data_IF_420120280824
#
_entry.id   IF_420120280824
#
_cell.length_a   1.000
_cell.length_b   1.000
_cell.length_c   1.000
_cell.angle_alpha   90.00
_cell.angle_beta   90.00
_cell.angle_gamma   90.00
#
_symmetry.space_group_name_H-M   'P 1'
#
loop_
_entity.id
_entity.type
_entity.pdbx_description
1 polymer ?
#
# COMPACT_ATOMS: atom_id res chain seq x y z
N UNK A 1 -4.07 -16.98 9.87
CA UNK A 1 -4.70 -15.62 10.81
C UNK A 1 -6.61 -15.70 9.62
N UNK A 2 -7.45 -16.23 11.12
CA UNK A 2 -9.02 -16.09 10.82
C UNK A 2 -9.68 -14.40 11.42
N UNK A 3 -9.67 -13.78 10.28
CA UNK A 3 -10.64 -12.65 10.82
C UNK A 3 -11.47 -12.87 11.29
N UNK A 4 -11.51 -12.06 12.25
CA UNK A 4 -13.26 -11.48 12.77
C UNK A 4 -14.29 -11.06 12.10
N UNK A 5 -15.41 -10.73 12.82
CA UNK A 5 -16.11 -9.78 12.01
C UNK A 5 -15.86 -8.20 12.46
N UNK A 6 -14.73 -8.16 13.84
CA UNK A 6 -15.07 -6.84 14.40
C UNK A 6 -13.51 -6.26 13.57
N UNK A 7 -12.80 -7.41 12.75
CA UNK A 7 -11.35 -6.63 12.26
C UNK A 7 -11.47 -6.15 11.32
N UNK A 8 -10.95 -5.05 11.27
CA UNK A 8 -10.90 -4.04 10.33
C UNK A 8 -9.35 -3.84 9.72
N UNK A 9 -9.30 -4.38 8.20
CA UNK A 9 -7.85 -4.61 7.19
C UNK A 9 -7.80 -3.37 6.73
N UNK A 10 -6.55 -2.83 6.85
CA UNK A 10 -6.55 -1.43 5.92
C UNK A 10 -5.02 -1.36 4.77
N UNK A 11 -5.59 -1.54 3.76
CA UNK A 11 -4.63 -1.80 2.66
C UNK A 11 -3.38 -0.43 1.88
N UNK A 12 -2.61 -0.54 1.73
CA UNK A 12 -1.75 0.31 1.73
C UNK A 12 -1.58 1.08 -0.24
N UNK A 13 -2.52 0.75 -0.41
CA UNK A 13 -2.56 0.97 -2.04
C UNK A 13 -1.16 0.20 -3.31
N UNK A 14 -1.51 0.72 -4.17
CA UNK A 14 -0.56 -0.30 -5.47
C UNK A 14 -0.95 -2.00 -5.22
N UNK A 15 -2.44 -1.88 -5.35
CA UNK A 15 -3.21 -3.11 -5.88
C UNK A 15 -2.75 -3.95 -7.41
N UNK A 16 -2.53 -2.71 -8.54
CA UNK A 16 -2.23 -2.98 -9.87
C UNK A 16 -0.85 -3.24 -10.34
N UNK A 17 -0.84 -3.32 -11.53
CA UNK A 17 0.59 -3.22 -12.13
C UNK A 17 1.74 -4.62 -11.70
N UNK A 18 2.30 -4.22 -12.81
CA UNK A 18 3.54 -5.36 -12.68
C UNK A 18 3.20 -6.58 -12.42
N UNK A 19 2.64 -7.12 -11.16
CA UNK A 19 1.82 -8.33 -10.97
C UNK A 19 0.95 -9.31 -11.98
N UNK A 20 0.51 -10.63 -12.33
CA UNK A 20 -0.13 -11.19 -13.12
C UNK A 20 -2.06 -11.20 -12.72
N UNK A 21 -2.27 -10.85 -11.92
CA UNK A 21 -3.55 -10.54 -10.87
C UNK A 21 -3.99 -9.62 -10.33
N UNK A 22 -4.01 -8.25 -11.32
CA UNK A 22 -4.50 -6.95 -10.92
C UNK A 22 -6.45 -7.19 -10.94
N UNK A 23 -6.65 -7.66 -11.50
CA UNK A 23 -8.06 -8.05 -11.77
C UNK A 23 -8.71 -9.00 -10.27
N UNK A 24 -8.49 -9.95 -9.96
CA UNK A 24 -8.31 -10.86 -8.96
C UNK A 24 -8.27 -10.38 -7.64
N UNK A 25 -7.21 -9.09 -7.87
CA UNK A 25 -7.10 -8.77 -6.48
C UNK A 25 -8.24 -7.54 -6.24
N UNK A 26 -8.40 -6.70 -7.33
CA UNK A 26 -9.46 -5.42 -6.92
C UNK A 26 -10.89 -6.68 -7.02
N UNK A 27 -11.64 -7.82 -7.22
CA UNK A 27 -12.27 -8.39 -7.21
C UNK A 27 -12.26 -8.93 -5.67
N UNK A 28 -11.36 -8.88 -4.94
CA UNK A 28 -11.20 -9.49 -3.52
C UNK A 28 -11.30 -8.37 -2.56
N UNK A 29 -11.08 -7.28 -3.06
CA UNK A 29 -10.97 -6.10 -1.87
C UNK A 29 -11.99 -5.31 -2.22
N UNK A 30 -13.26 -5.12 -3.29
CA UNK A 30 -14.61 -5.09 -3.51
C UNK A 30 -15.23 -6.07 -2.47
N UNK A 31 -14.98 -6.81 -2.82
CA UNK A 31 -15.83 -8.41 -1.43
C UNK A 31 -15.67 -7.92 0.05
N UNK A 32 -14.59 -7.71 0.19
CA UNK A 32 -14.13 -6.80 1.95
C UNK A 32 -14.60 -6.09 2.14
N UNK A 33 -14.76 -4.88 0.98
CA UNK A 33 -14.98 -3.58 1.62
C UNK A 33 -17.06 -3.64 1.98
N UNK A 34 -17.54 -4.21 0.69
CA UNK A 34 -18.51 -5.08 0.66
C UNK A 34 -19.27 -5.62 2.30
N UNK A 35 -18.29 -6.09 2.49
CA UNK A 35 -18.30 -6.76 4.21
C UNK A 35 -18.23 -6.16 5.34
N UNK A 36 -17.92 -4.81 4.89
CA UNK A 36 -17.71 -3.82 6.07
C UNK A 36 -16.35 -3.71 6.80
N UNK A 37 -15.09 -4.59 6.20
CA UNK A 37 -14.22 -5.22 6.73
C UNK A 37 -12.90 -4.33 5.99
N UNK A 38 -13.12 -3.70 5.16
CA UNK A 38 -11.58 -2.78 4.22
C UNK A 38 -11.95 -1.33 4.56
N UNK A 39 -10.78 -1.00 4.60
CA UNK A 39 -10.55 0.60 4.11
C UNK A 39 -9.34 0.27 3.38
N UNK A 40 -9.40 0.88 1.84
CA UNK A 40 -8.50 0.69 1.01
C UNK A 40 -7.89 1.62 0.54
N UNK A 41 -6.46 2.01 1.09
CA UNK A 41 -5.82 3.12 0.28
C UNK A 41 -5.71 3.39 -0.77
N UNK A 42 -5.59 4.47 -1.66
CA UNK A 42 -4.84 4.70 -3.22
C UNK A 42 -3.69 4.53 -3.10
N UNK A 43 -2.64 4.00 -3.86
CA UNK A 43 -1.55 3.71 -4.37
C UNK A 43 -0.58 5.11 -5.42
N UNK A 44 0.32 4.89 -5.69
CA UNK A 44 0.40 5.70 -6.83
C UNK A 44 0.10 4.89 -7.99
N UNK A 45 0.35 3.84 -8.18
CA UNK A 45 -0.03 3.09 -9.66
C UNK A 45 -1.54 3.35 -9.99
N UNK A 46 -2.64 3.03 -9.29
CA UNK A 46 -3.66 3.23 -9.35
C UNK A 46 -4.36 5.12 -9.61
N UNK A 47 -3.60 5.95 -9.54
CA UNK A 47 -3.33 7.46 -9.37
C UNK A 47 -2.81 7.65 -11.28
N UNK A 48 -2.11 6.63 -11.53
CA UNK A 48 -1.27 6.57 -12.92
C UNK A 48 -2.46 6.20 -13.74
N UNK A 49 -2.90 4.92 -13.25
CA UNK A 49 -4.31 4.54 -14.29
C UNK A 49 -4.70 4.93 -14.21
N UNK A 50 -5.69 6.08 -13.42
CA UNK A 50 -7.08 6.67 -13.33
C UNK A 50 -6.73 8.30 -14.31
N UNK A 51 -5.45 8.29 -14.61
CA UNK A 51 -4.79 9.80 -15.10
C UNK A 51 -5.14 8.86 -16.18
N UNK A 52 -4.00 7.37 -17.12
CA UNK A 52 -4.43 7.15 -18.32
C UNK A 52 -5.73 6.93 -18.76
N UNK A 53 -6.60 6.81 -17.69
CA UNK A 53 -8.07 6.78 -18.18
C UNK A 53 -8.28 8.43 -18.63
N UNK A 54 -7.96 9.41 -18.77
CA UNK A 54 -8.70 10.77 -19.07
C UNK A 54 -8.45 10.95 -20.56
N UNK A 55 -8.26 9.91 -21.19
CA UNK A 55 -7.41 9.78 -23.24
C UNK A 55 -6.23 10.50 -22.98
N UNK A 56 -5.59 11.23 -22.61
CA UNK A 56 -4.20 11.50 -21.94
C UNK A 56 -3.43 10.63 -22.55
N UNK A 57 -2.43 10.61 -24.42
CA UNK A 57 -1.72 9.64 -24.57
C UNK A 57 -0.07 9.81 -23.56
N UNK A 58 0.10 10.33 -23.12
CA UNK A 58 1.28 10.93 -22.35
C UNK A 58 1.12 10.28 -20.73
N UNK A 59 -0.38 10.26 -20.24
CA UNK A 59 -0.79 9.55 -18.94
C UNK A 59 -0.62 8.27 -19.29
N UNK A 60 -1.33 7.60 -20.36
CA UNK A 60 -1.39 6.38 -20.70
C UNK A 60 0.10 5.59 -21.39
N UNK A 61 0.90 5.87 -21.59
CA UNK A 61 2.32 6.02 -22.10
C UNK A 61 3.07 5.40 -20.50
N UNK A 62 2.72 6.82 -19.85
CA UNK A 62 3.57 6.95 -18.51
C UNK A 62 3.11 5.99 -17.75
N UNK A 63 2.01 5.79 -17.24
CA UNK A 63 0.83 4.24 -16.94
C UNK A 63 1.74 2.75 -17.15
N UNK A 64 1.36 2.69 -18.79
CA UNK A 64 2.51 1.59 -19.72
C UNK A 64 3.28 1.11 -18.79
N UNK A 65 4.13 2.11 -19.06
CA UNK A 65 5.96 2.34 -18.39
C UNK A 65 6.42 1.72 -17.17
N UNK A 66 5.07 1.92 -16.73
CA UNK A 66 5.07 1.88 -14.77
C UNK A 66 4.50 0.20 -14.83
N UNK A 67 3.87 -0.18 -15.64
CA UNK A 67 3.96 -1.81 -15.37
C UNK A 67 2.11 -2.22 -15.67
N UNK A 68 1.41 -1.12 -16.44
CA UNK A 68 0.00 -1.24 -16.69
C UNK A 68 -0.35 -1.88 -17.40
N UNK A 69 0.70 -2.56 -18.66
CA UNK A 69 0.59 -3.81 -19.28
C UNK A 69 -0.05 -4.88 -18.23
N UNK A 70 0.97 -5.14 -17.46
CA UNK A 70 0.55 -6.35 -16.99
C UNK A 70 -0.99 -6.74 -16.27
N UNK A 71 -1.64 -5.50 -15.66
CA UNK A 71 -2.50 -5.16 -15.54
C UNK A 71 -3.73 -5.13 -16.75
N UNK A 72 -3.94 -4.43 -17.56
CA UNK A 72 -4.52 -5.03 -18.87
C UNK A 72 -4.51 -6.18 -19.43
N UNK A 73 -3.69 -6.92 -19.09
CA UNK A 73 -3.80 -8.84 -19.72
C UNK A 73 -4.46 -9.31 -18.22
N UNK A 74 -4.09 -8.80 -17.04
CA UNK A 74 -5.33 -9.55 -16.11
C UNK A 74 -6.96 -9.62 -16.93
N UNK A 75 -7.47 -8.17 -17.25
CA UNK A 75 -8.45 -7.87 -17.18
C UNK A 75 -9.15 -8.71 -19.06
N UNK A 76 -7.69 -8.70 -19.87
CA UNK A 76 -7.89 -9.19 -21.63
C UNK A 76 -8.51 -10.90 -21.62
N UNK A 77 -8.28 -11.55 -20.34
CA UNK A 77 -8.50 -12.88 -20.39
C UNK A 77 -10.12 -13.13 -20.57
N UNK A 78 -10.72 -11.92 -20.39
CA UNK A 78 -12.68 -12.33 -19.76
C UNK A 78 -13.39 -12.15 -20.76
N UNK A 79 -12.95 -11.48 -22.18
CA UNK A 79 -13.76 -10.94 -22.94
C UNK A 79 -12.67 -9.87 -24.51
N UNK A 80 -13.66 -9.72 -25.17
CA UNK A 80 -13.27 -9.16 -26.61
C UNK A 80 -12.30 -7.72 -26.42
N UNK A 81 -12.74 -6.81 -25.60
CA UNK A 81 -12.72 -5.80 -25.43
C UNK A 81 -11.18 -5.58 -24.89
N UNK A 82 -9.76 -4.58 -25.52
CA UNK A 82 -8.67 -4.94 -25.30
C UNK A 82 -8.17 -3.37 -24.58
N UNK A 83 -7.55 -3.30 -23.84
CA UNK A 83 -6.81 -2.06 -23.10
C UNK A 83 -8.12 -1.71 -21.92
N UNK A 84 -8.03 -0.10 -21.71
CA UNK A 84 -8.61 0.12 -20.59
C UNK A 84 -10.61 -0.03 -20.82
N UNK A 85 -10.72 0.05 -21.82
CA UNK A 85 -12.32 -0.43 -22.17
C UNK A 85 -12.61 -1.90 -21.58
N UNK A 86 -11.48 -3.10 -21.16
CA UNK A 86 -11.90 -4.45 -20.97
C UNK A 86 -12.03 -4.23 -19.16
N UNK A 87 -11.78 -3.24 -18.50
CA UNK A 87 -12.04 -2.86 -17.47
C UNK A 87 -13.54 -2.43 -16.44
N UNK A 88 -14.04 -3.42 -16.11
CA UNK A 88 -15.29 -2.80 -15.38
C UNK A 88 -15.72 -1.63 -14.88
N UNK A 89 -16.92 -0.83 -14.87
CA UNK A 89 -17.11 0.47 -14.15
C UNK A 89 -16.91 0.26 -12.84
N UNK A 90 -17.02 -0.65 -12.44
CA UNK A 90 -17.35 -1.38 -10.50
C UNK A 90 -15.80 -0.98 -10.57
N UNK A 91 -14.92 -1.47 -10.88
CA UNK A 91 -13.11 -1.53 -10.96
C UNK A 91 -12.95 0.23 -10.81
N UNK A 92 -13.03 0.37 -11.82
CA UNK A 92 -13.31 2.44 -11.93
C UNK A 92 -13.53 2.81 -10.33
N UNK A 93 -15.01 2.43 -9.99
CA UNK A 93 -15.45 3.02 -9.41
C UNK A 93 -15.00 2.84 -8.20
N UNK A 94 -14.04 1.63 -7.68
CA UNK A 94 -13.23 1.05 -6.09
C UNK A 94 -12.17 1.73 -5.92
N UNK A 95 -11.87 2.34 -7.34
CA UNK A 95 -10.34 3.05 -7.34
C UNK A 95 -10.71 4.09 -7.28
N UNK A 96 -11.71 4.92 -7.74
CA UNK A 96 -12.02 6.40 -8.09
C UNK A 96 -12.75 6.74 -7.08
N UNK A 97 -13.18 6.18 -6.03
CA UNK A 97 -14.31 6.97 -5.06
C UNK A 97 -14.53 5.67 -3.78
N UNK A 98 -13.97 4.60 -3.72
CA UNK A 98 -13.92 3.54 -2.41
C UNK A 98 -12.62 3.46 -1.79
N UNK A 99 -11.58 3.81 -2.48
CA UNK A 99 -10.44 3.98 -2.24
C UNK A 99 -9.94 5.71 -1.71
N UNK A 100 -9.61 5.26 -0.61
CA UNK A 100 -9.35 6.58 0.11
C UNK A 100 -7.89 7.03 0.05
N UNK A 101 -7.32 8.29 0.37
CA UNK A 101 -5.70 8.83 -0.13
C UNK A 101 -5.29 8.62 1.74
N UNK A 102 -5.97 8.74 2.87
CA UNK A 102 -4.90 8.19 3.89
C UNK A 102 -6.48 7.82 4.93
N UNK A 103 -6.18 7.31 5.95
CA UNK A 103 -6.82 6.73 7.38
C UNK A 103 -6.38 6.89 8.41
N UNK A 104 -6.92 6.98 9.74
CA UNK A 104 -6.65 7.38 10.95
C UNK A 104 -7.59 6.43 11.92
N UNK A 105 -6.75 6.16 13.10
CA UNK A 105 -7.02 6.05 14.36
C UNK A 105 -6.33 6.74 15.38
N UNK A 106 -6.65 6.53 16.64
CA UNK A 106 -6.69 7.20 17.92
C UNK A 106 -4.64 7.26 17.99
N UNK A 107 -4.27 6.26 17.33
CA UNK A 107 -2.57 5.98 17.37
C UNK A 107 -2.09 6.16 16.45
N UNK A 108 -3.20 5.60 15.51
CA UNK A 108 -1.97 5.11 13.89
C UNK A 108 -2.78 6.09 13.25
N UNK A 109 -1.88 6.35 11.88
CA UNK A 109 -2.21 6.85 10.23
C UNK A 109 -1.61 6.21 9.64
N UNK A 110 -2.46 5.96 8.41
CA UNK A 110 -2.27 5.15 6.85
C UNK A 110 -2.23 6.20 6.03
N UNK A 111 -0.84 6.22 5.47
CA UNK A 111 -0.59 6.59 3.94
C UNK A 111 0.13 5.79 3.05
N UNK A 112 0.01 5.64 1.65
CA UNK A 112 0.58 5.00 0.59
C UNK A 112 2.10 5.39 0.93
N UNK A 113 2.33 6.50 1.05
CA UNK A 113 3.90 6.86 0.76
C UNK A 113 4.63 7.68 1.97
N UNK A 114 4.27 9.07 1.86
CA UNK A 114 4.72 9.42 3.19
C UNK A 114 3.87 10.71 3.75
N UNK A 115 4.39 11.65 4.46
CA UNK A 115 4.12 12.85 5.10
C UNK A 115 5.03 13.87 5.44
N UNK A 116 4.40 15.64 5.47
CA UNK A 116 5.62 16.46 6.14
C UNK A 116 4.80 16.36 7.56
N UNK A 117 5.79 16.41 8.07
CA UNK A 117 5.52 16.52 9.71
C UNK A 117 4.78 17.83 10.33
N UNK A 118 4.65 18.80 9.77
CA UNK A 118 4.28 19.66 10.53
C UNK A 118 3.26 19.70 9.57
N UNK A 119 2.25 19.23 8.72
CA UNK A 119 1.14 19.92 8.15
C UNK A 119 0.22 18.65 8.39
N UNK A 120 -1.07 19.05 8.72
CA UNK A 120 -2.33 17.93 9.05
C UNK A 120 -2.26 17.16 7.62
N UNK A 121 -2.94 15.70 7.82
CA UNK A 121 -3.29 14.45 6.74
C UNK A 121 -3.95 15.24 5.83
N UNK A 122 -5.05 16.31 5.76
CA UNK A 122 -5.93 17.03 4.24
C UNK A 122 -5.04 18.22 3.99
N UNK A 123 -4.01 18.79 4.13
CA UNK A 123 -3.10 19.66 3.49
C UNK A 123 -1.81 19.16 3.29
N UNK A 124 -1.26 17.46 3.26
CA UNK A 124 -0.57 16.96 2.63
C UNK A 124 -0.86 16.91 1.37
N UNK A 125 0.80 17.52 0.59
CA UNK A 125 0.54 17.18 -1.33
C UNK A 125 0.14 15.97 -1.65
N UNK A 126 -0.39 15.90 -2.60
CA UNK A 126 0.20 14.83 -3.33
C UNK A 126 1.34 13.94 -3.63
N UNK A 127 2.35 14.40 -3.72
CA UNK A 127 3.50 14.15 -3.77
C UNK A 127 3.78 13.51 -2.62
N UNK A 128 3.57 14.26 -1.78
CA UNK A 128 4.07 13.67 -0.26
C UNK A 128 3.24 12.08 -0.17
N UNK A 129 2.31 11.89 -0.69
CA UNK A 129 1.21 11.05 -0.27
C UNK A 129 1.24 9.70 -1.05
N UNK A 130 2.12 9.96 -2.10
CA UNK A 130 2.07 9.40 -3.20
C UNK A 130 3.38 8.58 -3.80
N UNK A 131 3.96 9.59 -3.79
CA UNK A 131 5.52 9.32 -4.61
C UNK A 131 6.86 9.71 -3.34
N UNK A 132 6.59 10.23 -2.41
CA UNK A 132 8.18 10.15 -1.41
C UNK A 132 8.05 9.34 -0.68
N UNK A 133 9.74 8.82 -0.85
CA UNK A 133 10.06 7.90 -0.37
C UNK A 133 10.47 7.58 1.14
N UNK A 134 10.11 6.92 1.81
CA UNK A 134 10.64 6.09 3.47
C UNK A 134 12.04 6.42 3.43
N UNK A 135 12.61 7.34 4.38
CA UNK A 135 13.96 7.52 4.47
C UNK A 135 13.66 7.63 6.36
N UNK A 136 13.98 9.03 6.79
CA UNK A 136 14.11 8.95 8.05
C UNK A 136 12.40 10.08 8.49
N UNK A 137 11.73 10.19 8.55
CA UNK A 137 10.78 11.33 8.54
C UNK A 137 10.83 11.91 9.98
N UNK A 138 10.52 12.77 10.94
CA UNK A 138 10.37 13.24 11.65
C UNK A 138 8.77 12.97 12.32
N UNK A 139 8.67 12.72 13.64
CA UNK A 139 7.08 12.58 14.27
C UNK A 139 6.44 13.83 13.60
N UNK A 140 5.12 12.72 13.21
CA UNK A 140 3.84 14.00 12.55
C UNK A 140 3.62 14.75 13.71
N UNK A 141 2.46 15.68 13.19
CA UNK A 141 2.37 17.08 14.18
C UNK A 141 1.15 16.31 15.08
N UNK A 142 0.88 15.40 14.87
CA UNK A 142 -0.75 14.63 15.11
C UNK A 142 0.00 13.67 16.35
N UNK A 143 0.56 13.70 16.60
CA UNK A 143 1.72 12.47 17.62
C UNK A 143 1.62 10.89 17.56
N UNK A 144 0.89 10.61 16.59
CA UNK A 144 -0.11 9.03 15.56
C UNK A 144 1.44 8.47 15.20
N UNK A 145 1.53 7.45 15.46
CA UNK A 145 2.10 6.62 14.55
C UNK A 145 2.20 6.45 13.19
N UNK A 146 2.49 6.54 12.18
CA UNK A 146 2.95 6.63 10.89
C UNK A 146 3.14 5.22 10.34
N UNK A 147 1.71 4.03 9.59
CA UNK A 147 2.31 3.05 8.81
C UNK A 147 1.87 3.00 6.96
N UNK A 148 2.98 3.11 6.49
CA UNK A 148 3.37 3.36 5.10
C UNK A 148 3.85 2.23 3.94
N UNK A 149 3.48 1.99 2.92
CA UNK A 149 3.79 1.08 1.45
C UNK A 149 4.73 1.92 0.81
N UNK A 150 5.00 1.49 -0.45
CA UNK A 150 6.02 2.68 -1.23
C UNK A 150 7.24 2.41 -1.61
N UNK A 151 7.73 2.37 -0.11
CA UNK A 151 9.09 2.01 0.01
C UNK A 151 9.67 0.75 -0.24
N UNK A 152 9.93 0.01 -1.57
CA UNK A 152 10.26 -1.57 -1.65
C UNK A 152 11.60 -1.53 -0.41
N UNK A 153 11.16 -2.32 0.51
CA UNK A 153 12.07 -3.05 1.67
C UNK A 153 12.46 -4.25 1.15
N UNK A 154 13.70 -3.86 -0.05
CA UNK A 154 14.15 -5.32 -0.61
C UNK A 154 15.21 -6.63 0.46
N UNK A 155 15.22 -6.10 1.69
CA UNK A 155 15.69 -7.31 2.13
C UNK A 155 14.23 -8.37 2.49
N UNK A 156 13.77 -7.41 2.50
CA UNK A 156 12.30 -8.39 3.11
C UNK A 156 11.81 -8.67 4.00
N UNK A 157 12.03 -7.07 4.70
CA UNK A 157 11.89 -6.91 6.65
C UNK A 157 11.48 -5.28 5.92
N UNK A 158 10.33 -5.01 7.70
CA UNK A 158 9.99 -4.22 7.40
C UNK A 158 10.66 -2.92 7.89
N UNK A 159 10.44 -1.81 7.90
CA UNK A 159 11.70 -0.98 8.83
C UNK A 159 10.46 0.07 9.72
N UNK A 160 10.73 -0.04 10.66
CA UNK A 160 10.54 0.92 11.93
C UNK A 160 11.44 1.99 12.85
N UNK A 161 11.12 3.29 12.76
CA UNK A 161 11.57 3.81 13.53
C UNK A 161 10.79 4.98 14.74
N UNK A 162 9.85 3.77 15.13
CA UNK A 162 9.04 4.37 16.16
C UNK A 162 7.79 5.14 16.08
N UNK A 163 7.92 6.25 15.45
CA UNK A 163 7.03 6.68 14.93
C UNK A 163 6.56 6.58 13.73
N UNK A 164 7.20 5.95 13.06
CA UNK A 164 7.01 5.99 11.47
C UNK A 164 7.45 4.47 10.73
N UNK A 165 6.98 3.42 10.39
CA UNK A 165 6.82 2.05 10.06
C UNK A 165 6.20 2.34 8.51
N UNK A 166 7.56 1.54 7.73
CA UNK A 166 6.85 0.83 6.42
C UNK A 166 7.11 -0.66 6.32
N UNK A 167 5.76 -0.89 5.21
CA UNK A 167 5.81 -2.69 5.44
C UNK A 167 5.55 -2.95 3.96
N UNK A 168 5.73 -2.20 2.90
CA UNK A 168 5.96 -2.99 1.60
C UNK A 168 7.72 -3.42 1.75
N UNK A 169 7.47 -4.78 1.87
CA UNK A 169 8.79 -5.85 1.77
C UNK A 169 8.61 -6.75 0.07
N UNK A 170 8.56 -6.03 -0.41
CA UNK A 170 8.57 -6.06 -2.13
C UNK A 170 7.95 -7.39 -2.87
N UNK A 171 6.91 -7.81 -2.50
CA UNK A 171 6.29 -9.02 -2.65
C UNK A 171 6.36 -9.59 -4.47
N UNK A 172 6.33 -8.08 -5.00
CA UNK A 172 6.72 -8.72 -6.51
C UNK A 172 7.64 -8.63 -6.98
N UNK A 173 8.93 -8.56 -6.35
CA UNK A 173 10.24 -8.47 -6.58
C UNK A 173 10.49 -9.74 -6.20
N UNK A 174 9.73 -10.99 -5.73
CA UNK A 174 10.14 -12.05 -5.09
C UNK A 174 10.19 -11.65 -3.13
N UNK A 175 9.83 -10.46 -2.84
CA UNK A 175 9.90 -10.60 -1.21
C UNK A 175 9.05 -11.10 -0.67
N UNK A 176 8.38 -10.06 -0.01
CA UNK A 176 7.23 -10.86 0.68
C UNK A 176 6.39 -9.66 0.93
N UNK A 177 4.91 -10.43 1.34
CA UNK A 177 3.97 -9.64 1.20
C UNK A 177 3.53 -9.04 2.80
N UNK A 178 3.36 -7.90 3.51
CA UNK A 178 3.82 -8.31 4.98
C UNK A 178 2.50 -7.14 5.57
N UNK A 179 1.76 -7.79 6.57
CA UNK A 179 0.49 -8.04 7.28
C UNK A 179 1.06 -7.33 8.59
N UNK A 180 0.57 -6.22 9.25
CA UNK A 180 1.16 -5.51 10.76
C UNK A 180 -0.23 -5.20 11.41
N UNK A 181 -0.53 -6.03 12.59
CA UNK A 181 -1.24 -6.12 13.19
C UNK A 181 -0.95 -4.71 14.34
N UNK A 182 -1.21 -3.51 14.28
CA UNK A 182 -1.03 -2.22 14.48
C UNK A 182 -0.79 -2.11 16.55
N UNK A 183 -2.03 -2.60 16.76
CA UNK A 183 -2.44 -2.94 18.24
C UNK A 183 -1.31 -4.29 18.86
N UNK A 184 -1.48 -5.08 18.41
CA UNK A 184 -0.43 -6.04 19.05
C UNK A 184 1.24 -5.90 18.57
N UNK A 185 1.57 -5.29 17.21
CA UNK A 185 2.78 -4.96 16.87
C UNK A 185 3.02 -6.54 16.17
N UNK A 186 2.10 -7.54 16.16
CA UNK A 186 2.47 -8.45 15.70
C UNK A 186 2.71 -8.86 13.79
N UNK A 187 3.52 -9.46 13.15
CA UNK A 187 3.80 -9.60 11.84
C UNK A 187 3.35 -10.74 11.35
N UNK A 188 3.08 -10.69 10.23
CA UNK A 188 3.03 -11.96 9.39
C UNK A 188 3.36 -11.60 7.84
N UNK A 189 3.84 -13.06 7.43
CA UNK A 189 4.80 -12.42 5.70
C UNK A 189 4.35 -13.62 5.27
N UNK A 190 3.60 -13.74 3.94
CA UNK A 190 3.79 -14.49 2.57
C UNK A 190 4.44 -14.29 1.53
N UNK A 191 4.90 -15.36 0.98
CA UNK A 191 5.74 -14.88 -0.29
C UNK A 191 4.71 -16.10 -1.40
N UNK A 192 5.50 -15.66 -2.27
CA UNK A 192 4.98 -16.48 -4.06
C UNK A 192 5.11 -17.92 -3.91
N UNK A 193 6.10 -18.45 -3.16
CA UNK A 193 6.33 -19.78 -3.02
C UNK A 193 5.37 -20.46 -2.56
N UNK A 194 4.26 -19.74 -1.10
CA UNK A 194 3.86 -20.11 -0.28
C UNK A 194 4.13 -20.27 1.32
N UNK A 195 5.51 -19.75 1.38
CA UNK A 195 6.11 -19.64 2.72
C UNK A 195 5.42 -18.75 3.74
N UNK A 196 5.34 -19.15 4.52
CA UNK A 196 4.47 -18.10 5.53
C UNK A 196 5.80 -17.92 6.66
N UNK A 197 6.08 -16.59 7.07
CA UNK A 197 6.94 -16.08 8.75
C UNK A 197 6.06 -15.32 9.21
N UNK A 198 6.64 -15.19 10.90
CA UNK A 198 5.69 -14.35 11.60
C UNK A 198 7.01 -13.89 12.42
N UNK A 199 6.99 -12.14 13.24
CA UNK A 199 7.91 -11.54 13.71
C UNK A 199 6.44 -10.88 14.31
N UNK A 200 7.67 -9.77 15.16
CA UNK A 200 7.11 -8.52 15.93
C UNK A 200 7.66 -7.19 15.18
N UNK A 201 6.61 -5.94 15.41
CA UNK A 201 7.36 -5.07 14.93
C UNK A 201 8.51 -4.54 15.73
N UNK A 202 8.80 -4.55 16.87
CA UNK A 202 10.01 -4.37 17.37
C UNK A 202 10.95 -5.10 17.17
N UNK A 203 11.09 -6.56 16.93
CA UNK A 203 12.41 -7.18 16.35
C UNK A 203 13.38 -6.06 14.90
N UNK A 204 12.12 -5.24 14.48
CA UNK A 204 12.94 -4.18 13.34
C UNK A 204 12.87 -2.91 13.76
N UNK A 205 12.62 -2.69 15.04
CA UNK A 205 13.27 -1.21 15.37
C UNK A 205 14.55 -0.59 15.31
N UNK A 206 14.58 0.19 14.48
CA UNK A 206 16.06 0.63 14.40
C UNK A 206 16.49 1.86 15.48
N UNK A 207 17.07 0.94 16.51
CA UNK A 207 17.28 2.12 17.45
C UNK A 207 18.76 3.17 16.62
N UNK A 208 18.82 4.22 16.71
CA UNK A 208 20.25 5.20 16.66
C UNK A 208 20.77 4.17 17.69
N UNK A 209 21.82 2.97 17.51
CA UNK A 209 22.71 2.82 18.39
C UNK A 209 23.58 4.24 19.06
N UNK A 210 23.27 4.61 20.16
CA UNK A 210 24.13 5.10 20.60
C UNK A 210 24.60 4.15 21.88
N UNK A 211 25.68 3.01 20.99
CA UNK A 211 26.65 2.35 22.36
C UNK A 211 26.97 3.68 23.30
N UNK A 212 25.68 3.79 24.09
CA UNK A 212 26.28 3.79 25.82
C UNK A 212 26.92 2.46 26.23
N UNK A 213 28.20 2.16 25.76
CA UNK A 213 29.32 1.99 26.34
C UNK A 213 29.10 1.66 27.70
N UNK A 214 28.64 1.09 29.05
CA UNK A 214 29.33 1.42 30.47
C UNK A 214 30.62 1.49 30.72
N UNK A 215 30.76 2.72 31.57
CA UNK A 215 31.99 2.97 32.41
C UNK A 215 31.58 2.33 33.57
#
# INVERSE_FOLDING_TARGET
MKLQQCDRIVTLGDYIDRGPNSKEIIDRLIELHRRGQLVALRGNHELMMLRARSGDRYELYHWLAGGGESTLASYSKTGSNRGLASIPDEHWNFLDNICVNWWETSSHFFVHANVYPNLPLHQQPERMLFWQKFTNPAPHCSGKTMVCGHTSQKSGEPISIGHAICIDTWVYGRGWLTCLDVVSGRIWQANQTGQIKMAWIDDYYRQHHRRCSRA
#
